data_IF_284113415515
#
_entry.id   IF_284113415515
#
_cell.length_a   1.000
_cell.length_b   1.000
_cell.length_c   1.000
_cell.angle_alpha   90.00
_cell.angle_beta   90.00
_cell.angle_gamma   90.00
#
_symmetry.space_group_name_H-M   'P 1'
#
loop_
_entity.id
_entity.type
_entity.pdbx_description
1 polymer ?
#
# COMPACT_ATOMS: atom_id res chain seq x y z
N UNK A 1 -1.51 22.86 2.88
CA UNK A 1 -1.95 21.39 3.23
C UNK A 1 -1.79 20.23 2.94
N UNK A 2 -1.83 19.43 3.21
CA UNK A 2 -1.98 18.27 3.45
C UNK A 2 -1.96 17.33 2.78
N UNK A 3 -1.72 17.50 1.38
CA UNK A 3 -2.53 16.81 0.58
C UNK A 3 -2.58 15.19 1.02
N UNK A 4 -1.81 15.11 1.90
CA UNK A 4 -1.89 13.32 2.44
C UNK A 4 -2.96 12.81 3.49
N UNK A 5 -3.35 14.13 3.77
CA UNK A 5 -4.14 13.26 4.74
C UNK A 5 -5.66 13.60 4.35
N UNK A 6 -5.43 13.74 2.68
CA UNK A 6 -6.80 14.29 1.94
C UNK A 6 -6.64 13.31 0.87
N UNK A 7 -5.92 11.99 1.50
CA UNK A 7 -6.01 11.13 0.28
C UNK A 7 -7.50 10.61 -0.58
N UNK A 8 -7.59 10.58 -1.46
CA UNK A 8 -8.65 10.52 -2.04
C UNK A 8 -9.52 9.33 -1.47
N UNK A 9 -8.92 8.14 -1.31
CA UNK A 9 -9.40 6.97 -1.03
C UNK A 9 -10.54 6.88 0.25
N UNK A 10 -10.34 8.19 0.72
CA UNK A 10 -11.06 8.42 1.89
C UNK A 10 -12.51 8.61 1.49
N UNK A 11 -12.79 9.28 0.06
CA UNK A 11 -14.07 8.98 -0.19
C UNK A 11 -14.36 7.96 -1.12
N UNK A 12 -15.50 7.43 -1.31
CA UNK A 12 -16.06 6.53 -1.75
C UNK A 12 -15.30 6.25 -3.21
N UNK A 13 -15.18 5.25 -3.91
CA UNK A 13 -15.02 4.53 -5.46
C UNK A 13 -14.03 5.24 -6.08
N UNK A 14 -12.67 5.50 -5.25
CA UNK A 14 -11.67 6.10 -5.86
C UNK A 14 -10.96 5.06 -5.74
N UNK A 15 -10.91 3.79 -5.30
CA UNK A 15 -9.95 2.58 -5.43
C UNK A 15 -10.81 1.64 -6.36
N UNK A 16 -10.60 2.05 -7.35
CA UNK A 16 -11.45 0.80 -8.39
C UNK A 16 -10.38 -0.30 -8.89
N UNK A 17 -9.39 0.05 -8.53
CA UNK A 17 -8.42 -1.27 -9.42
C UNK A 17 -8.07 -1.92 -8.19
N UNK A 18 -7.97 -3.52 -8.59
CA UNK A 18 -7.32 -4.55 -7.49
C UNK A 18 -6.11 -4.89 -7.96
N UNK A 19 -5.60 -5.40 -7.30
CA UNK A 19 -4.21 -6.55 -7.79
C UNK A 19 -3.83 -7.14 -6.44
N UNK A 20 -2.76 -7.90 -6.19
CA UNK A 20 -2.07 -8.62 -4.86
C UNK A 20 -0.62 -7.76 -4.62
N UNK A 21 -0.33 -7.49 -3.20
CA UNK A 21 0.93 -7.70 -2.68
C UNK A 21 1.51 -8.59 -2.42
N UNK A 22 2.30 -8.57 -1.93
CA UNK A 22 3.39 -9.17 -1.65
C UNK A 22 4.66 -8.93 -0.55
N UNK A 23 4.47 -9.23 0.72
CA UNK A 23 5.64 -8.57 1.20
C UNK A 23 6.25 -10.13 2.37
N UNK A 24 6.88 -9.91 3.27
CA UNK A 24 7.21 -10.68 4.31
C UNK A 24 7.13 -10.05 5.55
N UNK A 25 6.00 -10.91 6.43
CA UNK A 25 6.24 -10.46 7.75
C UNK A 25 7.25 -10.51 8.71
N UNK A 26 6.69 -9.25 9.31
CA UNK A 26 8.24 -8.75 10.29
C UNK A 26 8.34 -9.93 11.46
N UNK A 27 7.12 -10.52 11.91
CA UNK A 27 7.50 -10.97 13.21
C UNK A 27 7.52 -12.91 12.63
N UNK A 28 6.83 -13.42 11.15
CA UNK A 28 7.13 -15.01 11.11
C UNK A 28 8.46 -15.08 9.98
N UNK A 29 8.66 -14.04 9.45
CA UNK A 29 9.36 -13.88 8.55
C UNK A 29 9.08 -14.87 7.00
N UNK A 30 7.63 -15.15 7.10
CA UNK A 30 6.94 -15.54 5.73
C UNK A 30 6.58 -14.72 5.14
N UNK A 31 6.55 -15.12 3.20
CA UNK A 31 5.79 -14.24 2.74
C UNK A 31 4.50 -14.32 2.54
N UNK A 32 3.76 -12.78 2.76
CA UNK A 32 2.44 -13.29 2.25
C UNK A 32 2.09 -12.59 1.37
N UNK A 33 0.94 -12.82 0.76
CA UNK A 33 0.18 -12.42 -0.31
C UNK A 33 -0.77 -12.15 -0.66
N UNK A 34 -1.41 -10.86 -0.81
CA UNK A 34 -2.84 -10.83 -0.22
C UNK A 34 -3.58 -10.09 -1.19
N UNK A 35 -5.24 -9.88 -1.63
CA UNK A 35 -5.17 -8.62 -2.85
C UNK A 35 -5.67 -7.51 -1.89
N UNK A 36 -5.68 -6.68 -2.57
CA UNK A 36 -5.78 -5.48 -1.92
C UNK A 36 -6.15 -4.44 -3.23
N UNK A 37 -6.84 -2.88 -2.72
CA UNK A 37 -7.40 -2.17 -3.55
C UNK A 37 -6.56 -1.26 -3.50
N UNK A 38 -6.25 -0.46 -5.16
CA UNK A 38 -4.95 0.85 -5.01
C UNK A 38 -5.36 1.48 -6.17
N UNK A 39 -4.82 2.68 -5.77
CA UNK A 39 -4.94 3.76 -6.83
C UNK A 39 -3.71 4.49 -6.94
N UNK A 40 -3.26 4.24 -8.20
CA UNK A 40 -1.59 5.05 -8.94
C UNK A 40 -1.55 6.70 -8.97
N UNK A 41 -0.41 6.71 -8.19
CA UNK A 41 -0.27 7.78 -8.53
C UNK A 41 1.31 8.53 -9.05
N UNK A 42 0.88 9.17 -10.50
CA UNK A 42 2.34 9.40 -10.78
C UNK A 42 2.72 8.01 -11.97
N UNK A 43 4.25 8.10 -12.05
CA UNK A 43 4.61 6.88 -12.32
C UNK A 43 5.57 6.48 -11.37
N UNK A 44 5.75 6.23 -9.87
CA UNK A 44 6.52 5.61 -9.52
C UNK A 44 5.27 5.42 -7.93
N UNK A 45 4.39 5.79 -7.95
CA UNK A 45 3.72 5.41 -6.39
C UNK A 45 2.18 5.23 -6.65
N UNK A 46 2.57 4.07 -5.56
CA UNK A 46 0.92 3.74 -5.38
C UNK A 46 0.19 3.83 -4.21
N UNK A 47 -0.98 3.67 -3.81
CA UNK A 47 -1.65 4.07 -2.82
C UNK A 47 -2.49 3.00 -2.74
N UNK A 48 -2.19 2.41 -1.45
CA UNK A 48 -3.10 1.27 -1.56
C UNK A 48 -3.79 1.29 0.41
N UNK A 49 -5.17 1.03 -0.17
CA UNK A 49 -6.35 1.56 0.72
C UNK A 49 -6.92 0.30 1.67
N UNK A 50 -6.06 1.16 3.08
CA UNK A 50 -6.35 -0.85 4.32
C UNK A 50 -8.24 0.04 4.62
N UNK A 51 -8.94 -1.01 4.49
CA UNK A 51 -10.13 -0.73 4.99
C UNK A 51 -10.47 -1.62 6.23
N UNK A 52 -10.77 -0.96 7.53
CA UNK A 52 -11.02 -1.80 8.87
C UNK A 52 -9.79 -1.80 9.19
N UNK A 53 -8.96 -1.27 8.96
CA UNK A 53 -7.46 -1.01 9.60
C UNK A 53 -7.53 -1.39 11.56
N UNK A 54 -8.46 -0.93 11.77
CA UNK A 54 -8.19 -1.38 12.98
C UNK A 54 -8.51 -2.65 13.68
N UNK A 55 -9.33 -3.54 12.37
CA UNK A 55 -9.09 -5.29 12.79
C UNK A 55 -7.94 -5.90 11.84
N UNK A 56 -7.02 -5.15 10.81
CA UNK A 56 -5.80 -6.01 10.05
C UNK A 56 -5.07 -5.35 10.71
N UNK A 57 -3.99 -6.22 10.50
CA UNK A 57 -2.54 -5.86 10.95
C UNK A 57 -1.47 -6.12 10.01
N UNK A 58 -2.47 -6.33 9.01
CA UNK A 58 -0.51 -6.68 7.97
C UNK A 58 -0.25 -5.07 7.64
N UNK A 59 -0.72 -4.11 7.74
CA UNK A 59 -0.36 -2.72 7.27
C UNK A 59 0.63 -2.80 8.30
N UNK A 60 0.91 -3.05 9.42
CA UNK A 60 1.41 -2.72 10.08
C UNK A 60 3.07 -2.64 10.22
N UNK A 61 3.04 -3.97 9.56
CA UNK A 61 4.57 -4.34 8.64
C UNK A 61 5.52 -2.78 8.29
N UNK A 62 4.36 -1.86 7.91
CA UNK A 62 5.33 -0.97 7.30
C UNK A 62 4.80 0.64 8.36
N UNK A 63 4.28 0.54 9.44
CA UNK A 63 4.27 1.37 10.18
C UNK A 63 5.67 2.34 10.90
N UNK A 64 6.34 1.45 11.26
CA UNK A 64 8.10 2.25 11.54
C UNK A 64 8.81 2.37 10.62
N UNK A 65 8.27 2.64 9.05
CA UNK A 65 9.40 2.95 8.21
C UNK A 65 9.50 1.90 6.94
N UNK A 66 9.77 2.50 5.46
CA UNK A 66 9.89 1.34 4.67
C UNK A 66 10.78 0.28 4.35
N UNK A 67 9.79 -0.35 4.08
CA UNK A 67 10.23 -1.69 4.07
C UNK A 67 9.52 -2.50 2.79
N UNK A 68 10.67 -3.32 2.42
CA UNK A 68 10.04 -4.01 0.76
C UNK A 68 8.90 -4.70 0.60
N UNK A 69 8.22 -4.16 -0.50
CA UNK A 69 6.81 -4.42 -0.89
C UNK A 69 6.44 -5.45 -2.41
N UNK A 70 6.05 -6.47 -2.96
CA UNK A 70 6.03 -6.32 -4.18
C UNK A 70 4.46 -6.09 -4.71
N UNK A 71 4.73 -5.61 -5.87
CA UNK A 71 2.79 -5.49 -6.01
C UNK A 71 2.74 -5.48 -7.64
N UNK A 72 1.56 -6.19 -8.45
CA UNK A 72 1.54 -6.41 -9.29
C UNK A 72 0.94 -5.55 -10.60
N UNK A 73 1.36 -4.82 -11.44
CA UNK A 73 1.00 -4.23 -11.97
C UNK A 73 0.78 -4.11 -13.56
N UNK A 74 -0.08 -4.16 -14.02
CA UNK A 74 -0.32 -4.08 -15.51
C UNK A 74 0.53 -5.62 -15.90
N UNK A 75 0.27 -6.24 -14.94
CA UNK A 75 0.84 -8.40 -15.42
C UNK A 75 2.12 -8.14 -14.79
N UNK A 76 2.73 -7.31 -14.67
CA UNK A 76 4.58 -7.23 -14.29
C UNK A 76 4.54 -7.23 -12.68
N UNK A 77 5.43 -7.79 -11.94
CA UNK A 77 5.63 -7.47 -10.54
C UNK A 77 6.62 -7.05 -10.23
N UNK A 78 6.47 -5.70 -9.81
CA UNK A 78 7.43 -4.42 -9.59
C UNK A 78 7.66 -4.87 -8.09
N UNK A 79 8.65 -3.82 -7.58
CA UNK A 79 9.66 -4.30 -6.55
C UNK A 79 9.07 -2.83 -5.95
N UNK A 80 9.29 -2.42 -4.52
CA UNK A 80 9.29 -0.96 -3.96
C UNK A 80 9.25 -1.03 -2.49
N UNK A 81 8.91 0.03 -1.55
CA UNK A 81 9.05 0.07 -0.42
C UNK A 81 8.06 0.33 0.09
N UNK A 82 7.00 0.36 0.84
CA UNK A 82 5.87 0.69 1.31
C UNK A 82 5.87 1.28 2.79
N UNK A 83 4.91 2.29 3.40
CA UNK A 83 5.17 3.29 4.31
C UNK A 83 3.54 3.15 5.02
N UNK A 84 3.10 2.85 5.99
CA UNK A 84 2.20 2.81 6.36
C UNK A 84 1.54 4.40 6.92
N UNK A 85 0.64 5.07 6.01
CA UNK A 85 0.22 6.58 6.78
C UNK A 85 -1.32 6.71 7.46
N UNK A 86 -1.28 6.51 8.51
CA UNK A 86 -2.25 6.64 9.63
C UNK A 86 -2.74 8.16 9.57
N UNK A 87 -4.00 8.32 8.97
CA UNK A 87 -5.10 9.82 9.61
C UNK A 87 -6.32 9.33 10.08
N UNK A 88 -6.82 10.88 10.75
CA UNK A 88 -7.66 11.09 11.14
C UNK A 88 -9.14 9.76 10.25
N UNK A 89 -8.58 9.66 9.21
CA UNK A 89 -9.81 9.63 7.97
C UNK A 89 -9.67 8.30 7.81
N UNK A 90 -8.49 7.58 7.76
CA UNK A 90 -8.17 6.67 7.30
C UNK A 90 -6.48 5.65 7.63
N UNK A 91 -6.41 5.01 7.03
CA UNK A 91 -5.08 4.44 6.56
C UNK A 91 -4.76 3.60 5.54
N UNK A 92 -3.56 4.09 4.68
CA UNK A 92 -3.08 4.16 3.35
C UNK A 92 -1.46 3.41 3.86
N UNK A 93 -1.35 2.42 2.63
CA UNK A 93 0.59 2.30 2.89
C UNK A 93 0.40 2.77 1.31
N UNK A 94 1.77 3.79 1.10
CA UNK A 94 2.57 4.06 0.03
C UNK A 94 3.45 3.57 -0.37
N UNK A 95 3.10 3.00 -1.56
CA UNK A 95 4.22 2.64 -2.04
C UNK A 95 5.07 3.39 -3.05
N UNK A 96 6.58 3.42 -2.73
CA UNK A 96 7.01 3.69 -3.89
C UNK A 96 8.32 2.94 -4.76
N UNK A 97 8.04 2.86 -6.02
CA UNK A 97 7.93 2.27 -6.58
C UNK A 97 9.32 1.99 -7.58
N UNK A 98 10.49 0.73 -6.89
CA UNK A 98 11.81 1.04 -7.76
C UNK A 98 11.54 1.16 -9.29
N UNK A 99 12.71 1.96 -9.63
CA UNK A 99 12.71 1.97 -11.31
C UNK A 99 12.66 0.16 -11.62
N UNK A 100 12.05 0.17 -13.21
CA UNK A 100 12.15 -1.08 -13.72
C UNK A 100 13.85 -1.36 -14.57
N UNK A 101 14.17 -2.52 -14.37
CA UNK A 101 15.43 -2.49 -15.06
C UNK A 101 15.85 -1.85 -16.47
#
# INVERSE_FOLDING_TARGET
MEPLLRIPFLKRTVFKSMTDITYTGRRSGKRVTLPIVFERRGDDQVVVGVAMADRKTWWRNFASGPEPIGIRLDGVDRTGTGVAKVGDKGTAVVITLDPLP
#
